data_IF_560971282611
#
_entry.id   IF_560971282611
#
_cell.length_a   1.000
_cell.length_b   1.000
_cell.length_c   1.000
_cell.angle_alpha   90.00
_cell.angle_beta   90.00
_cell.angle_gamma   90.00
#
_symmetry.space_group_name_H-M   'P 1'
#
loop_
_entity.id
_entity.type
_entity.pdbx_description
1 polymer ?
#
# COMPACT_ATOMS: atom_id res chain seq x y z
N UNK A 1 -10.26 -34.27 62.05
CA UNK A 1 -11.45 -34.33 61.39
C UNK A 1 -11.53 -33.99 60.02
N UNK A 2 -11.87 -34.91 59.34
CA UNK A 2 -12.17 -34.22 57.87
C UNK A 2 -13.09 -32.83 57.27
N UNK A 3 -12.11 -32.08 56.00
CA UNK A 3 -13.01 -32.48 55.20
C UNK A 3 -12.42 -32.05 53.63
N UNK A 4 -12.62 -32.54 52.90
CA UNK A 4 -12.34 -32.81 51.40
C UNK A 4 -11.85 -31.57 50.28
N UNK A 5 -11.01 -32.10 49.40
CA UNK A 5 -11.07 -31.79 48.03
C UNK A 5 -11.83 -30.19 47.48
N UNK A 6 -10.80 -29.86 46.66
CA UNK A 6 -11.30 -29.50 44.68
C UNK A 6 -9.89 -29.57 43.88
N UNK A 7 -9.36 -30.45 43.15
CA UNK A 7 -8.60 -29.94 42.51
C UNK A 7 -9.57 -28.78 41.62
N UNK A 8 -8.43 -27.59 40.94
CA UNK A 8 -9.02 -26.93 40.11
C UNK A 8 -7.70 -26.90 39.21
N UNK A 9 -7.67 -27.98 38.37
CA UNK A 9 -6.41 -27.49 37.15
C UNK A 9 -7.23 -26.30 36.08
N UNK A 10 -6.88 -25.21 36.72
CA UNK A 10 -6.27 -24.05 35.58
C UNK A 10 -5.36 -24.36 34.91
N UNK A 11 -5.81 -24.84 33.14
CA UNK A 11 -4.98 -24.92 32.27
C UNK A 11 -4.50 -23.86 32.16
N UNK A 12 -2.94 -23.35 32.10
CA UNK A 12 -2.50 -21.87 31.91
C UNK A 12 -2.50 -22.28 30.29
N UNK A 13 -3.77 -22.13 29.58
CA UNK A 13 -4.50 -21.84 28.13
C UNK A 13 -3.00 -20.92 27.74
N UNK A 14 -1.93 -21.77 27.18
CA UNK A 14 -1.35 -20.39 26.36
C UNK A 14 -1.65 -20.88 24.65
N UNK A 15 -2.71 -19.41 24.81
CA UNK A 15 -3.47 -18.79 23.70
C UNK A 15 -3.00 -17.43 23.95
N UNK A 16 -1.66 -16.94 24.43
CA UNK A 16 -1.49 -16.10 23.41
C UNK A 16 -0.96 -16.48 22.37
N UNK A 17 -2.60 -15.86 21.49
CA UNK A 17 -2.16 -15.77 20.19
C UNK A 17 -1.05 -14.62 19.54
N UNK A 18 -0.44 -15.63 19.48
CA UNK A 18 0.62 -13.73 18.80
C UNK A 18 0.31 -13.24 17.49
N UNK A 19 -0.48 -12.32 17.83
CA UNK A 19 -1.17 -11.26 17.15
C UNK A 19 0.38 -10.32 16.85
N UNK A 20 0.36 -10.92 15.17
CA UNK A 20 1.56 -10.14 15.07
C UNK A 20 1.13 -9.02 14.47
N UNK A 21 1.92 -7.94 15.69
CA UNK A 21 1.89 -6.40 15.71
C UNK A 21 2.66 -6.81 13.98
N UNK A 22 2.41 -7.02 12.85
CA UNK A 22 2.41 -6.21 11.54
C UNK A 22 3.13 -5.00 11.09
N UNK A 23 4.03 -5.14 12.14
CA UNK A 23 4.84 -3.39 12.26
C UNK A 23 5.23 -3.83 10.44
N UNK A 24 4.23 -2.25 9.79
CA UNK A 24 4.68 -1.46 8.42
C UNK A 24 6.30 -1.12 8.08
N UNK A 25 6.43 -2.48 8.03
CA UNK A 25 7.88 -2.54 7.26
C UNK A 25 7.96 -1.61 6.03
N UNK A 26 9.07 -0.30 5.87
CA UNK A 26 8.82 0.35 4.62
C UNK A 26 9.19 -0.59 3.56
N UNK A 27 8.63 -0.72 2.48
CA UNK A 27 8.58 -1.17 1.81
C UNK A 27 9.95 -1.42 1.01
N UNK A 28 10.95 -2.82 1.05
CA UNK A 28 12.39 -2.93 0.46
C UNK A 28 11.75 -3.78 -0.82
N UNK A 29 12.65 -3.31 -1.82
CA UNK A 29 12.31 -3.94 -3.11
C UNK A 29 12.65 -5.84 -3.18
N UNK A 30 11.66 -6.54 -3.54
CA UNK A 30 11.79 -8.50 -3.08
C UNK A 30 12.53 -8.50 -4.19
N UNK A 31 13.76 -9.72 -3.95
CA UNK A 31 14.09 -10.37 -5.36
C UNK A 31 13.78 -11.72 -5.20
N UNK A 32 12.84 -11.40 -6.15
CA UNK A 32 11.71 -12.99 -6.96
C UNK A 32 12.94 -13.97 -6.86
N UNK A 33 14.48 -13.74 -7.57
CA UNK A 33 14.72 -15.04 -7.73
C UNK A 33 15.53 -15.70 -6.84
N UNK A 34 15.47 -15.09 -5.57
CA UNK A 34 15.95 -16.18 -4.22
C UNK A 34 14.68 -16.44 -3.44
N UNK A 35 13.32 -16.51 -3.99
CA UNK A 35 12.28 -16.81 -3.72
C UNK A 35 11.86 -18.31 -4.04
N UNK A 36 11.66 -19.41 -3.67
CA UNK A 36 10.55 -20.04 -4.19
C UNK A 36 9.63 -20.18 -5.14
N UNK A 37 9.39 -20.62 -6.04
CA UNK A 37 9.11 -20.67 -7.19
C UNK A 37 7.47 -19.94 -6.59
N UNK A 38 7.21 -20.93 -5.59
CA UNK A 38 5.54 -20.27 -5.50
C UNK A 38 5.40 -19.08 -4.69
N UNK A 39 6.30 -18.46 -4.54
CA UNK A 39 5.96 -16.83 -3.82
C UNK A 39 6.93 -16.21 -4.89
N UNK A 40 7.44 -16.76 -6.18
CA UNK A 40 7.75 -15.62 -7.28
C UNK A 40 7.09 -14.37 -7.91
N UNK A 41 5.87 -15.26 -7.71
CA UNK A 41 4.50 -14.10 -8.72
C UNK A 41 3.98 -13.21 -7.41
N UNK A 42 4.12 -13.70 -5.70
CA UNK A 42 3.75 -12.92 -5.15
C UNK A 42 4.88 -11.86 -4.86
N UNK A 43 6.35 -11.98 -5.02
CA UNK A 43 6.63 -10.87 -5.20
C UNK A 43 6.85 -10.00 -6.04
N UNK A 44 6.54 -10.45 -7.52
CA UNK A 44 6.30 -9.45 -8.33
C UNK A 44 5.22 -8.50 -8.72
N UNK A 45 4.08 -9.58 -8.12
CA UNK A 45 2.81 -8.70 -7.86
C UNK A 45 3.26 -7.05 -6.52
N UNK A 46 3.68 -7.40 -5.75
CA UNK A 46 4.28 -6.71 -4.60
C UNK A 46 5.26 -5.49 -4.69
N UNK A 47 5.93 -5.81 -5.76
CA UNK A 47 6.72 -4.61 -6.32
C UNK A 47 6.04 -4.17 -7.75
N UNK A 48 4.90 -4.40 -8.34
CA UNK A 48 4.40 -3.78 -9.29
C UNK A 48 3.48 -2.90 -8.54
N UNK A 49 2.70 -3.76 -7.03
CA UNK A 49 1.85 -2.26 -6.69
C UNK A 49 2.57 -1.45 -5.79
N UNK A 50 4.13 -1.66 -5.16
CA UNK A 50 4.86 -0.75 -5.06
C UNK A 50 4.92 0.55 -5.99
N UNK A 51 5.40 0.25 -7.42
CA UNK A 51 5.56 1.01 -8.30
C UNK A 51 4.68 2.03 -8.69
N UNK A 52 3.55 1.51 -8.81
CA UNK A 52 1.97 1.90 -9.10
C UNK A 52 1.94 2.93 -7.98
N UNK A 53 2.19 2.97 -6.67
CA UNK A 53 1.78 3.59 -5.45
C UNK A 53 2.90 4.75 -5.54
N UNK A 54 4.27 4.42 -5.68
CA UNK A 54 5.17 5.54 -6.01
C UNK A 54 5.02 6.31 -7.17
N UNK A 55 4.73 5.76 -7.75
CA UNK A 55 4.40 6.36 -9.62
C UNK A 55 3.25 7.35 -9.57
N UNK A 56 2.27 6.77 -8.59
CA UNK A 56 0.93 8.11 -8.26
C UNK A 56 1.08 8.91 -7.48
N UNK A 57 1.88 8.54 -6.05
CA UNK A 57 2.61 9.67 -5.46
C UNK A 57 2.95 10.96 -6.15
N UNK A 58 4.25 10.02 -6.83
CA UNK A 58 5.00 11.19 -7.29
C UNK A 58 4.56 12.29 -8.64
N UNK A 59 3.06 11.47 -9.18
CA UNK A 59 2.60 12.28 -10.07
C UNK A 59 1.75 13.19 -9.50
N UNK A 60 0.89 13.25 -8.50
CA UNK A 60 0.68 14.31 -7.18
C UNK A 60 1.25 15.40 -7.01
N UNK A 61 2.35 15.28 -6.65
CA UNK A 61 3.48 16.13 -5.68
C UNK A 61 3.71 16.64 -7.32
N UNK A 62 3.87 15.96 -8.36
CA UNK A 62 4.33 17.12 -9.61
C UNK A 62 3.19 18.05 -9.79
N UNK A 63 1.69 17.37 -9.81
CA UNK A 63 0.33 18.05 -10.50
C UNK A 63 0.53 19.67 -9.53
N UNK A 64 0.65 18.79 -7.96
CA UNK A 64 0.41 20.19 -6.62
C UNK A 64 1.72 21.21 -6.83
N UNK A 65 3.21 20.86 -7.25
CA UNK A 65 3.74 21.99 -7.42
C UNK A 65 3.82 22.65 -8.59
N UNK A 66 3.40 21.80 -9.61
CA UNK A 66 2.97 22.95 -10.65
C UNK A 66 1.85 24.11 -10.40
N UNK A 67 0.68 23.59 -9.46
CA UNK A 67 -0.65 24.08 -9.21
C UNK A 67 0.35 25.43 -8.07
N UNK A 68 1.00 24.69 -6.84
CA UNK A 68 1.75 25.84 -6.22
C UNK A 68 2.85 26.84 -6.83
N UNK A 69 3.36 26.33 -8.02
CA UNK A 69 4.27 27.34 -8.87
C UNK A 69 3.15 28.54 -9.50
N UNK A 70 2.33 28.16 -10.38
CA UNK A 70 1.49 29.10 -11.01
C UNK A 70 0.82 30.50 -9.81
N UNK A 71 0.55 29.56 -9.09
CA UNK A 71 -0.15 30.54 -7.52
C UNK A 71 0.99 31.60 -7.45
N UNK A 72 2.36 30.96 -6.83
CA UNK A 72 3.61 32.06 -6.95
C UNK A 72 3.91 33.32 -7.69
N UNK A 73 3.81 32.76 -9.32
CA UNK A 73 4.07 33.55 -9.94
C UNK A 73 2.77 34.52 -10.97
N UNK A 74 1.62 34.28 -10.12
CA UNK A 74 0.41 35.28 -10.72
C UNK A 74 0.49 36.19 -9.53
N UNK A 75 1.65 36.56 -8.34
CA UNK A 75 2.61 37.42 -8.27
C UNK A 75 3.40 38.33 -9.17
N UNK A 76 4.36 37.57 -10.27
CA UNK A 76 5.15 38.11 -10.76
C UNK A 76 4.87 37.30 -12.18
N UNK A 77 4.74 38.16 -13.50
CA UNK A 77 3.93 38.07 -14.42
C UNK A 77 4.68 36.55 -15.41
N UNK A 78 5.15 35.78 -15.06
CA UNK A 78 5.96 34.73 -16.07
C UNK A 78 6.07 33.62 -15.44
N UNK A 79 5.11 32.45 -14.75
CA UNK A 79 4.97 31.33 -14.79
C UNK A 79 3.48 31.06 -15.75
N UNK A 80 3.70 30.46 -16.83
CA UNK A 80 2.79 29.63 -17.38
C UNK A 80 2.62 28.38 -16.85
N UNK A 81 1.54 27.37 -16.77
CA UNK A 81 1.34 26.29 -16.10
C UNK A 81 2.02 25.17 -17.30
N UNK A 82 2.80 24.12 -16.66
CA UNK A 82 3.46 23.26 -16.88
C UNK A 82 2.98 22.20 -17.83
N UNK A 83 1.70 22.15 -17.01
CA UNK A 83 0.32 20.88 -18.12
C UNK A 83 -0.98 22.04 -18.21
N UNK A 84 -1.68 21.53 -19.38
CA UNK A 84 -2.82 22.14 -19.21
C UNK A 84 -3.63 21.80 -19.03
N UNK A 85 -4.93 22.02 -18.96
CA UNK A 85 -6.27 21.95 -18.19
C UNK A 85 -6.70 20.45 -18.69
N UNK A 86 -6.15 20.10 -19.95
CA UNK A 86 -6.59 18.88 -20.98
C UNK A 86 -5.64 17.78 -19.88
N UNK A 87 -4.16 17.79 -20.27
CA UNK A 87 -3.28 17.36 -19.54
C UNK A 87 -3.45 16.99 -18.07
N UNK A 88 -3.58 17.81 -17.42
CA UNK A 88 -4.14 17.80 -15.65
C UNK A 88 -5.33 17.07 -15.61
N UNK A 89 -6.60 16.66 -16.30
CA UNK A 89 -7.62 16.32 -15.98
C UNK A 89 -7.40 14.66 -16.69
N UNK A 90 -6.16 14.55 -17.67
CA UNK A 90 -6.21 13.26 -18.22
C UNK A 90 -4.97 12.44 -17.11
N UNK A 91 -4.56 13.11 -16.35
CA UNK A 91 -3.20 12.54 -15.30
C UNK A 91 -4.29 12.36 -14.11
N UNK A 92 -5.13 13.15 -13.62
CA UNK A 92 -5.87 12.51 -12.67
C UNK A 92 -6.62 11.44 -12.50
N UNK A 93 -7.57 11.29 -14.15
CA UNK A 93 -8.14 10.01 -14.75
C UNK A 93 -7.00 9.31 -14.60
N UNK A 94 -6.04 9.08 -15.14
CA UNK A 94 -4.83 8.39 -15.48
C UNK A 94 -4.91 7.71 -13.62
N UNK A 95 -4.45 8.69 -12.62
CA UNK A 95 -4.17 7.99 -11.05
C UNK A 95 -5.56 7.16 -10.84
N UNK A 96 -6.71 7.94 -11.20
CA UNK A 96 -7.86 7.17 -10.39
C UNK A 96 -7.97 5.86 -11.16
N UNK A 97 -7.44 5.16 -12.33
CA UNK A 97 -7.42 4.10 -12.82
C UNK A 97 -6.61 3.36 -12.51
N UNK A 98 -5.47 4.04 -12.34
CA UNK A 98 -4.11 2.78 -12.31
C UNK A 98 -4.30 2.58 -10.47
N UNK A 99 -4.92 3.87 -9.89
CA UNK A 99 -4.99 2.90 -8.03
C UNK A 99 -6.56 2.04 -8.21
N UNK A 100 -7.31 2.06 -8.89
CA UNK A 100 -8.71 1.60 -8.83
C UNK A 100 -8.05 -0.04 -9.29
N UNK A 101 -6.94 0.05 -10.76
CA UNK A 101 -6.68 -1.39 -10.88
C UNK A 101 -6.26 -2.32 -9.86
N UNK A 102 -5.14 -1.25 -9.15
CA UNK A 102 -4.73 -1.85 -8.62
C UNK A 102 -5.06 -2.87 -6.92
N UNK A 103 -6.14 -1.45 -6.77
CA UNK A 103 -7.17 -2.21 -5.52
C UNK A 103 -7.93 -3.58 -5.58
N UNK A 104 -8.66 -3.45 -7.13
CA UNK A 104 -9.01 -4.46 -7.45
C UNK A 104 -8.20 -5.82 -7.90
N UNK A 105 -6.84 -5.53 -8.24
CA UNK A 105 -5.92 -6.93 -7.54
C UNK A 105 -5.71 -7.71 -6.18
N UNK A 106 -5.17 -5.61 -5.63
CA UNK A 106 -4.88 -6.39 -4.08
C UNK A 106 -6.55 -7.37 -3.77
N UNK A 107 -7.34 -7.19 -3.56
CA UNK A 107 -8.80 -7.70 -3.09
C UNK A 107 -8.78 -9.38 -4.09
N UNK A 108 -8.59 -9.44 -5.42
CA UNK A 108 -8.24 -11.00 -6.04
C UNK A 108 -6.85 -11.50 -5.20
N UNK A 109 -5.88 -10.70 -4.83
CA UNK A 109 -5.27 -11.79 -3.68
C UNK A 109 -5.56 -11.91 -2.32
N UNK A 110 -6.05 -11.22 -2.23
CA UNK A 110 -6.96 -11.37 -0.58
C UNK A 110 -7.91 -12.62 -0.95
N UNK A 111 -8.37 -12.74 -1.91
CA UNK A 111 -9.73 -13.59 -1.67
C UNK A 111 -9.13 -15.06 -2.43
N UNK A 112 -7.90 -14.59 -2.87
CA UNK A 112 -6.56 -15.97 -2.85
C UNK A 112 -6.39 -16.85 -1.60
N UNK A 113 -6.33 -16.01 -0.40
CA UNK A 113 -5.65 -16.19 0.49
C UNK A 113 -6.51 -16.75 1.50
N UNK A 114 -7.80 -16.66 1.28
CA UNK A 114 -8.82 -17.15 2.23
C UNK A 114 -9.34 -18.78 1.96
N UNK A 115 -9.14 -19.01 0.30
CA UNK A 115 -9.27 -20.33 -0.36
C UNK A 115 -8.12 -21.41 0.00
#
# INVERSE_FOLDING_TARGET
MANASSAVTDASCSCASSRSTAQFKPFEWVQGERLPPSLQSHAAFLNDARDVVQGAQTLVQLLDWDEDRCDAASSEADAAPLFDACQRSSLQRFLAVSLGLLHARIEAQCEALDE
#
